data_IF_737087873503
#
_entry.id   IF_737087873503
#
_cell.length_a   1.000
_cell.length_b   1.000
_cell.length_c   1.000
_cell.angle_alpha   90.00
_cell.angle_beta   90.00
_cell.angle_gamma   90.00
#
_symmetry.space_group_name_H-M   'P 1'
#
loop_
_entity.id
_entity.type
_entity.pdbx_description
1 polymer ?
#
# COMPACT_ATOMS: atom_id res chain seq x y z
N UNK A 1 -10.01 -3.59 -22.24
CA UNK A 1 -9.24 -4.20 -21.78
C UNK A 1 -8.66 -5.01 -22.45
N UNK A 2 -6.91 -4.95 -21.96
CA UNK A 2 -6.05 -5.10 -22.97
C UNK A 2 -5.45 -7.05 -22.94
N UNK A 3 -5.66 -7.62 -23.52
CA UNK A 3 -5.43 -9.03 -23.24
C UNK A 3 -4.37 -9.61 -23.17
N UNK A 4 -3.81 -10.28 -22.23
CA UNK A 4 -2.56 -10.72 -21.54
C UNK A 4 -2.52 -12.17 -21.44
N UNK A 5 -1.36 -13.28 -21.59
CA UNK A 5 -1.42 -14.50 -21.64
C UNK A 5 -0.18 -14.59 -20.90
N UNK A 6 -0.22 -15.29 -19.50
CA UNK A 6 0.11 -15.32 -18.48
C UNK A 6 0.62 -16.59 -18.40
N UNK A 7 1.57 -17.83 -17.87
CA UNK A 7 1.48 -18.75 -17.36
C UNK A 7 1.86 -18.77 -15.52
N UNK A 8 1.21 -19.34 -14.99
CA UNK A 8 0.85 -19.54 -13.10
C UNK A 8 1.68 -20.60 -13.28
N UNK A 9 1.91 -20.91 -12.28
CA UNK A 9 1.78 -22.30 -11.20
C UNK A 9 0.58 -23.04 -10.94
N UNK A 10 0.97 -24.63 -10.20
CA UNK A 10 0.07 -25.29 -9.86
C UNK A 10 -0.79 -25.24 -9.23
N UNK A 11 -0.11 -24.53 -7.80
CA UNK A 11 -0.65 -23.93 -6.62
C UNK A 11 -1.55 -22.90 -6.98
N UNK A 12 -1.63 -21.65 -7.84
CA UNK A 12 -1.82 -20.49 -7.98
C UNK A 12 -3.40 -20.72 -9.14
N UNK A 13 -3.49 -21.73 -10.04
CA UNK A 13 -4.67 -22.05 -10.46
C UNK A 13 -5.06 -23.00 -9.56
N UNK A 14 -4.83 -23.75 -8.81
CA UNK A 14 -5.34 -24.52 -7.81
C UNK A 14 -6.46 -23.09 -6.55
N UNK A 15 -5.68 -22.36 -6.25
CA UNK A 15 -6.23 -21.27 -5.78
C UNK A 15 -6.96 -20.17 -6.40
N UNK A 16 -6.66 -20.11 -7.88
CA UNK A 16 -7.77 -19.54 -8.74
C UNK A 16 -9.50 -19.84 -8.76
N UNK A 17 -8.71 -21.40 -9.01
CA UNK A 17 -10.09 -22.07 -9.40
C UNK A 17 -10.92 -22.18 -7.88
N UNK A 18 -10.44 -22.58 -7.20
CA UNK A 18 -10.78 -22.26 -5.14
C UNK A 18 -11.84 -20.79 -5.33
N UNK A 19 -11.30 -19.36 -6.33
CA UNK A 19 -12.31 -18.33 -5.77
C UNK A 19 -13.11 -18.33 -6.72
N UNK A 20 -13.09 -19.35 -7.97
CA UNK A 20 -14.32 -19.20 -9.05
C UNK A 20 -15.04 -19.77 -8.19
N UNK A 21 -15.10 -21.30 -7.40
CA UNK A 21 -16.18 -22.05 -7.12
C UNK A 21 -16.80 -20.91 -5.94
N UNK A 22 -16.77 -20.01 -5.34
CA UNK A 22 -17.21 -19.45 -4.39
C UNK A 22 -18.10 -18.80 -4.99
N UNK A 23 -18.55 -18.48 -6.46
CA UNK A 23 -19.43 -17.94 -7.06
C UNK A 23 -19.29 -15.87 -7.25
N UNK A 24 -18.22 -15.35 -6.68
CA UNK A 24 -17.68 -14.55 -6.56
C UNK A 24 -17.23 -13.50 -7.51
N UNK A 25 -16.66 -14.57 -8.74
CA UNK A 25 -15.80 -14.36 -9.83
C UNK A 25 -16.38 -14.93 -10.79
N UNK A 26 -16.02 -14.55 -12.01
CA UNK A 26 -16.83 -14.95 -13.15
C UNK A 26 -15.64 -15.51 -13.77
N UNK A 27 -14.35 -15.32 -14.04
CA UNK A 27 -13.37 -15.43 -14.72
C UNK A 27 -11.88 -15.35 -14.15
N UNK A 28 -10.87 -16.00 -14.39
CA UNK A 28 -9.65 -16.32 -13.94
C UNK A 28 -9.16 -14.55 -14.04
N UNK A 29 -9.27 -14.07 -14.90
CA UNK A 29 -8.86 -12.35 -15.68
C UNK A 29 -9.37 -11.63 -13.93
N UNK A 30 -10.58 -12.09 -13.86
CA UNK A 30 -11.33 -11.22 -13.07
C UNK A 30 -10.64 -11.03 -11.50
N UNK A 31 -9.93 -12.56 -11.23
CA UNK A 31 -9.13 -12.83 -10.16
C UNK A 31 -7.88 -12.45 -9.47
N UNK A 32 -7.47 -12.62 -11.27
CA UNK A 32 -6.27 -11.67 -11.01
C UNK A 32 -5.73 -10.77 -11.27
N UNK A 33 -6.87 -10.00 -11.88
CA UNK A 33 -6.96 -8.28 -11.81
C UNK A 33 -7.12 -7.64 -10.06
N UNK A 34 -8.01 -8.35 -9.26
CA UNK A 34 -8.04 -7.75 -8.09
C UNK A 34 -7.13 -8.28 -7.49
N UNK A 35 -6.26 -9.22 -7.31
CA UNK A 35 -5.37 -9.76 -6.89
C UNK A 35 -4.04 -8.73 -7.25
N UNK A 36 -3.80 -8.42 -8.67
CA UNK A 36 -3.01 -7.23 -8.96
C UNK A 36 -3.51 -5.58 -8.39
N UNK A 37 -4.90 -5.12 -8.46
CA UNK A 37 -5.28 -4.23 -7.51
C UNK A 37 -4.58 -4.01 -5.79
N UNK A 38 -5.02 -5.12 -5.39
CA UNK A 38 -4.61 -5.10 -3.97
C UNK A 38 -3.00 -5.20 -3.91
N UNK A 39 -2.38 -5.65 -4.79
CA UNK A 39 -0.56 -5.76 -4.94
C UNK A 39 -0.39 -4.27 -4.68
N UNK A 40 -1.02 -3.50 -5.90
CA UNK A 40 -0.93 -2.23 -5.97
C UNK A 40 -0.36 -1.30 -4.81
N UNK A 41 -2.07 -1.63 -4.43
CA UNK A 41 -2.56 -0.83 -3.55
C UNK A 41 -1.65 -0.95 -2.04
N UNK A 42 -1.08 -2.01 -2.06
CA UNK A 42 0.24 -2.20 -0.89
C UNK A 42 1.52 -1.80 -1.08
N UNK A 43 1.85 -1.78 -2.14
CA UNK A 43 3.00 -1.32 -2.86
C UNK A 43 2.87 0.11 -2.68
N UNK A 44 1.67 1.04 -3.08
CA UNK A 44 1.71 2.34 -2.75
C UNK A 44 1.98 2.82 -1.45
N UNK A 45 1.21 2.24 -0.56
CA UNK A 45 1.74 2.59 1.15
C UNK A 45 3.06 2.11 1.42
N UNK A 46 4.00 1.14 1.22
CA UNK A 46 4.99 0.98 1.63
C UNK A 46 5.88 1.95 0.55
N UNK A 47 5.47 2.38 -0.42
CA UNK A 47 5.91 3.72 -1.18
C UNK A 47 6.09 4.85 -0.49
N UNK A 48 4.32 5.07 -0.19
CA UNK A 48 4.56 6.23 0.83
C UNK A 48 4.99 6.47 2.15
N UNK A 49 5.19 5.38 2.90
CA UNK A 49 6.44 5.43 3.75
C UNK A 49 7.51 5.61 3.59
N UNK A 50 8.11 4.62 2.76
CA UNK A 50 9.32 5.68 2.24
C UNK A 50 9.90 6.83 1.95
N UNK A 51 8.98 7.24 0.91
CA UNK A 51 9.12 8.42 0.47
C UNK A 51 9.09 9.51 1.60
N UNK A 52 8.50 9.26 3.43
CA UNK A 52 8.23 9.86 3.99
C UNK A 52 9.74 9.89 5.01
N UNK A 53 10.43 8.29 4.86
CA UNK A 53 11.33 8.50 5.54
C UNK A 53 12.57 9.25 5.07
N UNK A 54 12.49 9.07 3.84
CA UNK A 54 13.61 9.31 2.80
C UNK A 54 13.83 11.09 3.51
N UNK A 55 12.66 11.62 3.29
CA UNK A 55 12.25 13.18 3.36
C UNK A 55 12.78 13.24 4.63
N UNK A 56 12.56 12.86 5.47
CA UNK A 56 12.74 13.18 7.13
C UNK A 56 14.80 12.76 7.25
N UNK A 57 15.36 11.90 6.58
CA UNK A 57 16.58 11.69 6.93
C UNK A 57 17.34 12.92 6.08
N UNK A 58 16.32 13.12 4.34
CA UNK A 58 17.07 14.87 3.96
C UNK A 58 16.83 15.74 4.41
N UNK A 59 15.91 15.96 5.49
CA UNK A 59 15.73 16.96 6.35
C UNK A 59 16.49 17.14 7.88
N UNK A 60 17.62 16.50 7.70
CA UNK A 60 18.21 16.19 9.17
C UNK A 60 17.83 16.02 10.72
N UNK A 61 18.69 15.64 11.71
CA UNK A 61 17.92 15.66 12.75
C UNK A 61 17.87 17.08 13.69
N UNK A 62 16.37 16.65 14.34
CA UNK A 62 16.11 17.70 15.44
C UNK A 62 17.04 17.94 16.40
N UNK A 63 16.73 18.92 16.79
CA UNK A 63 17.56 19.00 18.59
C UNK A 63 16.10 19.35 19.26
N UNK A 64 15.35 19.32 19.11
CA UNK A 64 13.84 19.34 19.95
C UNK A 64 13.96 17.73 20.52
N UNK A 65 13.59 18.46 22.08
CA UNK A 65 12.76 17.43 22.86
C UNK A 65 11.24 16.94 22.87
N UNK A 66 11.00 15.99 23.31
CA UNK A 66 9.50 16.12 23.56
C UNK A 66 9.14 17.03 24.38
N UNK A 67 9.19 17.87 25.17
CA UNK A 67 8.67 18.65 25.76
C UNK A 67 8.72 20.51 25.00
N UNK A 68 9.61 20.62 24.43
CA UNK A 68 9.83 21.71 23.27
C UNK A 68 8.76 21.28 21.99
N UNK A 69 8.73 20.14 21.69
CA UNK A 69 7.56 19.20 20.46
C UNK A 69 6.18 19.81 21.07
N UNK A 70 6.35 19.29 22.12
CA UNK A 70 4.65 19.33 22.94
C UNK A 70 4.44 21.26 22.87
N UNK A 71 5.36 21.73 23.33
CA UNK A 71 5.48 23.57 23.51
C UNK A 71 5.00 23.95 21.92
N UNK A 72 5.71 23.91 21.06
CA UNK A 72 5.62 24.44 19.80
C UNK A 72 4.09 23.58 18.90
N UNK A 73 3.63 23.03 19.15
CA UNK A 73 2.07 22.40 18.79
C UNK A 73 0.94 23.20 19.53
N UNK A 74 1.06 23.20 20.59
CA UNK A 74 0.33 24.13 21.73
C UNK A 74 0.07 25.52 20.98
N UNK A 75 1.34 25.70 20.68
CA UNK A 75 1.50 27.62 20.47
C UNK A 75 0.88 27.72 19.10
N UNK A 76 1.23 27.22 17.96
CA UNK A 76 0.32 26.74 16.72
C UNK A 76 -1.35 25.90 16.67
N UNK A 77 -1.71 25.54 17.86
CA UNK A 77 -2.97 25.38 17.51
C UNK A 77 -3.78 26.86 18.30
N UNK A 78 -3.44 27.80 19.01
CA UNK A 78 -4.19 28.65 19.50
C UNK A 78 -3.65 30.05 18.99
N UNK A 79 -3.18 29.78 17.99
CA UNK A 79 -2.78 30.72 16.68
C UNK A 79 -3.88 30.64 15.88
N UNK A 80 -4.22 29.34 15.72
CA UNK A 80 -5.85 29.30 14.73
C UNK A 80 -7.03 29.49 15.21
#
# INVERSE_FOLDING_TARGET
MIKKSITVTETQEAWIQAQLSTGQYASDSEVVREALREKQMRMAEIERIRNALNAAEESGFSSMDKEDIRASVKADMKLK
#
